data_IF_840532123269
#
_entry.id   IF_840532123269
#
_cell.length_a   1.000
_cell.length_b   1.000
_cell.length_c   1.000
_cell.angle_alpha   90.00
_cell.angle_beta   90.00
_cell.angle_gamma   90.00
#
_symmetry.space_group_name_H-M   'P 1'
#
loop_
_entity.id
_entity.type
_entity.pdbx_description
1 polymer ?
#
# COMPACT_ATOMS: atom_id res chain seq x y z
N UNK A 1 -5.39 31.76 -3.23
CA UNK A 1 -6.61 31.62 -2.51
C UNK A 1 -6.52 30.49 -1.70
N UNK A 2 -7.07 30.62 -0.88
CA UNK A 2 -6.98 29.26 0.74
C UNK A 2 -7.94 27.95 -0.41
N UNK A 3 -7.45 26.91 0.10
CA UNK A 3 -7.84 26.14 -0.28
C UNK A 3 -7.37 24.26 0.58
N UNK A 4 -7.84 23.17 0.41
CA UNK A 4 -7.58 22.00 1.09
C UNK A 4 -6.09 21.90 1.24
N UNK A 5 -5.22 21.78 0.26
CA UNK A 5 -3.72 21.95 0.23
C UNK A 5 -2.82 23.02 0.75
N UNK A 6 -3.31 24.11 1.61
CA UNK A 6 -2.52 25.23 2.00
C UNK A 6 -2.28 25.24 3.02
N UNK A 7 -2.08 24.12 3.68
CA UNK A 7 -1.21 24.11 4.79
C UNK A 7 -0.35 22.97 4.10
N UNK A 8 -0.55 22.07 3.82
CA UNK A 8 0.54 21.08 3.04
C UNK A 8 1.32 21.94 2.33
N UNK A 9 1.28 23.00 1.44
CA UNK A 9 1.89 23.87 0.74
C UNK A 9 2.86 25.01 1.73
N UNK A 10 2.05 25.40 2.69
CA UNK A 10 3.13 25.81 3.71
C UNK A 10 4.44 24.68 4.42
N UNK A 11 4.40 23.62 4.25
CA UNK A 11 5.56 22.64 4.35
C UNK A 11 6.37 22.24 3.60
N UNK A 12 5.76 22.25 2.18
CA UNK A 12 6.01 21.89 0.81
C UNK A 12 6.55 22.89 -0.64
N UNK A 13 5.94 24.30 0.19
CA UNK A 13 6.08 24.99 -1.06
C UNK A 13 4.98 24.84 -2.43
N UNK A 14 5.11 26.49 -3.30
CA UNK A 14 4.19 26.17 -4.25
C UNK A 14 4.99 25.27 -5.36
N UNK A 15 6.34 25.15 -5.44
CA UNK A 15 6.68 24.16 -6.38
C UNK A 15 6.67 22.73 -6.14
N UNK A 16 6.59 22.37 -4.65
CA UNK A 16 6.29 21.03 -4.36
C UNK A 16 4.30 20.82 -4.80
N UNK A 17 3.78 21.78 -4.44
CA UNK A 17 2.67 21.47 -4.38
C UNK A 17 2.18 20.85 -6.31
N UNK A 18 2.89 21.92 -6.97
CA UNK A 18 2.55 22.05 -8.40
C UNK A 18 3.24 20.62 -8.89
N UNK A 19 4.59 19.87 -8.28
CA UNK A 19 4.78 18.62 -8.51
C UNK A 19 3.68 17.49 -8.60
N UNK A 20 3.11 17.65 -6.96
CA UNK A 20 2.20 16.56 -6.36
C UNK A 20 0.82 16.60 -7.35
N UNK A 21 0.30 17.64 -7.80
CA UNK A 21 -0.94 17.76 -8.77
C UNK A 21 -0.49 17.74 -9.85
N UNK A 22 0.68 17.18 -10.85
CA UNK A 22 1.15 16.19 -11.95
C UNK A 22 1.19 15.18 -11.73
N UNK A 23 1.98 14.50 -10.47
CA UNK A 23 2.40 13.21 -10.12
C UNK A 23 1.23 12.26 -10.58
N UNK A 24 1.38 11.02 -10.91
CA UNK A 24 0.74 9.96 -11.29
C UNK A 24 0.84 8.59 -10.58
N UNK A 25 0.76 8.59 -9.31
CA UNK A 25 1.11 7.24 -8.54
C UNK A 25 0.27 6.31 -8.75
N UNK A 26 1.16 5.14 -8.51
CA UNK A 26 0.37 3.45 -8.64
C UNK A 26 0.59 3.06 -7.48
N UNK A 27 -0.89 2.51 -6.75
CA UNK A 27 -1.10 1.80 -5.62
C UNK A 27 -1.48 0.78 -5.55
N UNK A 28 -0.47 -0.39 -5.72
CA UNK A 28 -0.85 -2.21 -5.39
C UNK A 28 -1.39 -2.27 -4.49
N UNK A 29 -2.69 -3.14 -4.18
CA UNK A 29 -3.06 -3.47 -2.96
C UNK A 29 -3.97 -2.19 -1.86
N UNK A 30 -5.07 -2.47 -2.37
CA UNK A 30 -6.07 -1.27 -1.35
C UNK A 30 -6.72 -2.17 -0.07
N UNK A 31 -5.53 -2.54 0.93
CA UNK A 31 -6.04 -3.10 2.05
C UNK A 31 -5.77 -2.39 3.41
N UNK A 32 -5.55 -3.56 4.39
CA UNK A 32 -5.07 -2.15 5.65
C UNK A 32 -4.00 -0.78 5.76
N UNK A 33 -2.82 -1.60 4.55
CA UNK A 33 -2.21 -0.21 4.40
C UNK A 33 -1.99 0.03 3.27
N UNK A 34 -2.49 -0.13 2.13
CA UNK A 34 -2.49 0.61 0.53
C UNK A 34 -3.72 1.50 0.89
N UNK A 35 -4.40 1.28 1.63
CA UNK A 35 -5.65 2.27 1.79
C UNK A 35 -5.37 3.51 2.83
N UNK A 36 -4.40 3.58 3.77
CA UNK A 36 -3.99 4.31 4.32
C UNK A 36 -3.19 5.56 3.45
N UNK A 37 -2.36 4.73 2.35
CA UNK A 37 -1.69 5.53 1.73
C UNK A 37 -2.28 6.41 0.65
N UNK A 38 -3.26 5.38 0.03
CA UNK A 38 -4.34 6.15 -0.81
C UNK A 38 -4.82 7.14 -0.14
N UNK A 39 -5.68 7.16 1.15
CA UNK A 39 -6.30 8.33 1.73
C UNK A 39 -5.24 9.66 1.78
N UNK A 40 -3.72 8.68 2.23
CA UNK A 40 -3.14 10.28 2.71
C UNK A 40 -2.39 11.18 1.35
N UNK A 41 -2.09 10.44 0.26
CA UNK A 41 -1.64 10.76 -0.94
C UNK A 41 -2.40 11.96 -1.74
N UNK A 42 -3.88 11.16 -1.37
CA UNK A 42 -5.27 12.14 -2.01
C UNK A 42 -5.31 13.97 -0.91
N UNK A 43 -5.12 13.84 0.03
CA UNK A 43 -5.32 14.36 1.18
C UNK A 43 -3.77 15.15 0.98
N UNK A 44 -2.89 15.01 0.36
CA UNK A 44 -1.81 15.57 0.15
C UNK A 44 -1.39 16.18 -1.42
N UNK A 45 -2.66 16.12 -2.21
CA UNK A 45 -2.93 16.55 -3.22
C UNK A 45 -2.95 15.81 -4.58
N UNK A 46 -1.72 14.56 -4.51
CA UNK A 46 -1.45 13.79 -5.50
C UNK A 46 -2.82 14.51 -6.55
N UNK A 47 -2.09 14.45 -8.19
CA UNK A 47 -3.01 14.58 -9.00
C UNK A 47 -4.05 13.04 -9.39
N UNK A 48 -3.02 12.72 -9.70
CA UNK A 48 -3.20 10.99 -10.57
C UNK A 48 -3.29 10.07 -9.42
N UNK A 49 -4.28 9.34 -8.99
CA UNK A 49 -3.78 7.64 -8.68
C UNK A 49 -4.70 6.84 -9.30
N UNK A 50 -3.32 5.34 -9.41
CA UNK A 50 -4.12 4.56 -10.28
C UNK A 50 -3.96 3.06 -8.92
N UNK A 51 -5.58 2.98 -8.81
CA UNK A 51 -5.28 1.56 -7.58
C UNK A 51 -6.06 0.19 -7.95
N UNK A 52 -4.92 -0.52 -7.75
CA UNK A 52 -5.12 -1.79 -8.32
C UNK A 52 -5.16 -2.79 -6.92
N UNK A 53 -6.30 -3.64 -7.01
CA UNK A 53 -6.87 -4.64 -5.85
C UNK A 53 -8.15 -5.35 -6.52
N UNK A 54 -8.49 -6.73 -6.74
CA UNK A 54 -8.93 -7.15 -7.22
C UNK A 54 -10.05 -7.81 -5.64
N UNK A 55 -9.54 -7.11 -4.95
CA UNK A 55 -10.57 -7.68 -3.49
C UNK A 55 -11.59 -6.90 -3.71
N UNK A 56 -13.20 -7.58 -3.01
CA UNK A 56 -14.31 -6.56 -2.33
C UNK A 56 -13.80 -6.66 -1.21
N UNK A 57 -14.50 -5.71 -0.05
CA UNK A 57 -14.57 -5.27 1.27
C UNK A 57 -15.35 -6.22 1.68
N UNK A 58 -14.15 -7.23 2.88
CA UNK A 58 -14.64 -8.02 3.65
C UNK A 58 -15.37 -7.64 5.37
N UNK A 59 -16.68 -8.61 5.96
CA UNK A 59 -16.80 -7.56 7.41
C UNK A 59 -15.78 -8.13 7.97
N UNK A 60 -14.93 -8.93 7.98
CA UNK A 60 -13.22 -8.55 8.81
C UNK A 60 -12.44 -7.70 8.37
N UNK A 61 -12.32 -6.95 7.69
CA UNK A 61 -11.28 -5.89 7.11
C UNK A 61 -11.79 -4.67 7.68
N UNK A 62 -12.85 -4.51 7.86
CA UNK A 62 -13.54 -3.06 8.86
C UNK A 62 -12.44 -2.86 10.30
N UNK A 63 -11.98 -3.71 10.78
CA UNK A 63 -11.20 -3.32 12.03
C UNK A 63 -9.82 -2.80 11.88
N UNK A 64 -9.16 -2.64 10.57
CA UNK A 64 -8.03 -2.18 10.22
C UNK A 64 -8.37 -1.35 8.26
N UNK A 65 -9.36 -1.48 8.06
CA UNK A 65 -8.74 -1.04 6.38
C UNK A 65 -10.11 0.46 6.23
N UNK A 66 -9.33 1.38 6.39
CA UNK A 66 -10.12 2.87 6.06
C UNK A 66 -11.57 2.74 5.36
N UNK A 67 -11.24 2.03 4.31
CA UNK A 67 -12.40 1.88 3.30
C UNK A 67 -13.46 1.09 3.64
N UNK A 68 -12.94 0.26 4.49
CA UNK A 68 -13.85 -0.86 4.95
C UNK A 68 -15.48 -0.55 5.82
N UNK A 69 -16.00 -0.16 5.61
CA UNK A 69 -17.52 -0.03 6.69
C UNK A 69 -18.90 -1.00 6.72
N UNK A 70 -19.48 -1.00 7.20
CA UNK A 70 -20.64 -1.78 7.31
C UNK A 70 -21.48 -1.75 6.15
N UNK A 71 -21.55 -0.81 5.35
CA UNK A 71 -21.88 0.18 4.40
C UNK A 71 -21.70 -0.34 2.62
N UNK A 72 -20.24 -0.15 3.33
CA UNK A 72 -19.51 -0.88 1.96
C UNK A 72 -19.10 -2.06 1.82
N UNK A 73 -19.31 -3.14 2.78
CA UNK A 73 -19.15 -4.61 2.79
C UNK A 73 -19.76 -5.15 1.26
N UNK A 74 -19.19 -5.84 0.72
CA UNK A 74 -19.20 -6.31 -1.07
C UNK A 74 -19.45 -6.04 -2.15
N UNK A 75 -18.62 -4.08 -1.55
CA UNK A 75 -18.36 -3.40 -3.01
C UNK A 75 -16.53 -3.94 -2.74
N UNK A 76 -16.45 -3.59 -4.38
CA UNK A 76 -15.03 -3.81 -4.61
C UNK A 76 -14.16 -2.49 -4.08
N UNK A 77 -12.84 -2.87 -3.33
CA UNK A 77 -12.25 -1.75 -2.57
C UNK A 77 -11.67 -0.73 -3.30
N UNK A 78 -11.43 -1.02 -4.33
CA UNK A 78 -10.62 0.33 -5.51
C UNK A 78 -12.05 1.01 -5.81
N UNK A 79 -13.32 0.67 -5.72
CA UNK A 79 -14.26 1.80 -6.51
C UNK A 79 -14.91 2.69 -5.13
N UNK A 80 -14.82 1.85 -3.84
CA UNK A 80 -15.01 2.49 -2.62
C UNK A 80 -14.08 3.95 -2.46
N UNK A 81 -12.45 3.35 -2.74
CA UNK A 81 -11.36 4.01 -2.42
C UNK A 81 -11.43 5.51 -3.49
N UNK A 82 -11.89 5.20 -4.79
CA UNK A 82 -12.37 6.39 -5.74
C UNK A 82 -13.46 7.30 -5.41
N UNK A 83 -14.60 6.70 -5.19
CA UNK A 83 -15.18 7.56 -3.96
C UNK A 83 -14.89 8.37 -3.04
N UNK A 84 -14.10 7.58 -2.19
CA UNK A 84 -13.60 8.05 -1.00
C UNK A 84 -12.23 9.71 -1.48
N UNK A 85 -11.55 9.41 -2.70
CA UNK A 85 -10.92 9.82 -2.72
C UNK A 85 -11.57 11.58 -3.23
N UNK A 86 -12.36 11.36 -3.99
CA UNK A 86 -13.17 12.21 -5.05
C UNK A 86 -14.34 13.16 -4.06
N UNK A 87 -14.59 12.77 -3.07
CA UNK A 87 -15.07 13.50 -1.43
C UNK A 87 -13.65 14.46 -0.89
N UNK A 88 -12.79 13.37 -0.81
CA UNK A 88 -11.43 14.35 -0.70
C UNK A 88 -10.60 15.55 -1.46
N UNK A 89 -10.66 14.98 -3.39
CA UNK A 89 -9.83 15.91 -3.91
C UNK A 89 -10.74 15.86 -5.20
N UNK A 90 -12.07 16.83 -5.39
CA UNK A 90 -12.71 16.56 -6.08
C UNK A 90 -12.06 16.47 -7.71
N UNK A 91 -10.52 17.03 -7.78
CA UNK A 91 -9.81 17.34 -9.07
C UNK A 91 -8.93 16.23 -9.75
N UNK A 92 -8.85 15.27 -8.41
CA UNK A 92 -8.37 14.22 -8.33
C UNK A 92 -8.53 12.96 -9.88
N UNK A 93 -7.31 12.70 -10.69
CA UNK A 93 -7.87 11.75 -11.27
C UNK A 93 -7.60 10.42 -10.77
N UNK A 94 -8.69 9.44 -10.99
CA UNK A 94 -8.46 7.83 -10.52
C UNK A 94 -8.97 7.18 -10.96
N UNK A 95 -7.63 5.90 -11.90
CA UNK A 95 -8.21 5.23 -12.19
C UNK A 95 -8.11 3.64 -11.56
N UNK A 96 -8.82 2.92 -11.61
CA UNK A 96 -9.56 1.99 -11.06
C UNK A 96 -9.38 0.47 -11.36
N UNK A 97 -8.43 -0.51 -10.91
CA UNK A 97 -8.32 -2.02 -11.59
C UNK A 97 -8.73 -2.92 -10.79
N UNK A 98 -9.74 -3.38 -11.27
CA UNK A 98 -9.99 -4.76 -10.48
C UNK A 98 -9.27 -6.15 -11.03
N UNK A 99 -7.66 -5.94 -10.65
CA UNK A 99 -7.18 -6.98 -11.20
C UNK A 99 -6.13 -7.46 -10.19
N UNK A 100 -5.81 -8.63 -9.58
CA UNK A 100 -4.65 -9.31 -8.84
C UNK A 100 -3.36 -8.96 -9.66
N UNK A 101 -2.56 -7.96 -9.02
CA UNK A 101 -0.92 -8.42 -9.54
C UNK A 101 -0.60 -9.68 -9.26
N UNK A 102 0.01 -9.96 -10.39
CA UNK A 102 0.59 -11.41 -10.53
C UNK A 102 1.74 -10.84 -11.91
N UNK A 103 2.82 -11.68 -12.29
CA UNK A 103 4.01 -12.21 -13.29
C UNK A 103 2.95 -12.36 -14.56
N UNK A 104 1.77 -12.87 -14.70
CA UNK A 104 0.40 -13.04 -15.72
C UNK A 104 -0.01 -11.67 -16.32
N UNK A 105 -0.39 -10.89 -15.09
CA UNK A 105 -1.52 -9.43 -15.11
C UNK A 105 -0.01 -8.48 -15.42
N UNK A 106 1.06 -8.88 -15.25
CA UNK A 106 1.90 -7.34 -15.32
C UNK A 106 2.17 -6.14 -16.27
N UNK A 107 1.76 -7.05 -17.27
CA UNK A 107 1.74 -6.75 -18.74
C UNK A 107 0.46 -5.87 -19.12
N UNK A 108 -0.49 -6.01 -18.26
CA UNK A 108 -1.34 -4.52 -18.06
C UNK A 108 -1.04 -3.44 -17.72
N UNK A 109 -0.02 -3.37 -17.40
CA UNK A 109 0.49 -2.03 -16.39
C UNK A 109 1.94 -1.63 -16.67
N UNK A 110 1.66 -0.22 -17.55
CA UNK A 110 2.86 0.67 -18.49
C UNK A 110 3.44 1.45 -17.14
N UNK A 111 4.79 1.17 -16.82
CA UNK A 111 4.91 1.80 -15.70
C UNK A 111 5.61 2.90 -15.99
N UNK A 112 6.01 3.06 -17.22
CA UNK A 112 6.70 4.07 -18.01
C UNK A 112 5.32 5.42 -17.84
N UNK A 113 4.19 5.12 -17.50
CA UNK A 113 3.49 6.34 -17.63
C UNK A 113 3.47 7.15 -15.74
N UNK A 114 3.99 6.12 -14.70
CA UNK A 114 4.40 6.34 -13.48
C UNK A 114 5.17 7.06 -12.78
N UNK A 115 4.73 8.85 -12.04
CA UNK A 115 5.81 8.86 -11.13
C UNK A 115 6.25 8.02 -10.23
N UNK A 116 5.69 7.15 -9.26
CA UNK A 116 5.72 6.39 -8.80
C UNK A 116 5.38 5.32 -8.24
N UNK A 117 5.74 4.21 -7.85
CA UNK A 117 4.96 3.06 -7.36
C UNK A 117 4.94 2.55 -6.14
N UNK A 118 3.64 2.51 -5.60
CA UNK A 118 3.53 2.02 -4.16
C UNK A 118 3.29 -0.09 -4.14
N UNK A 119 3.75 -0.55 -3.22
CA UNK A 119 3.63 -1.84 -3.41
C UNK A 119 2.99 -2.10 -1.98
N UNK A 120 1.51 -2.09 -1.79
CA UNK A 120 1.31 -2.89 0.14
C UNK A 120 0.70 -3.70 -0.46
N UNK A 121 0.90 -4.92 -1.55
CA UNK A 121 0.07 -6.22 -1.90
C UNK A 121 1.06 -7.08 -0.88
N UNK A 122 0.54 -8.45 -0.60
CA UNK A 122 0.93 -9.73 0.88
C UNK A 122 1.63 -10.58 -0.07
N UNK A 123 1.26 -10.93 -1.57
CA UNK A 123 2.00 -11.80 -2.12
C UNK A 123 3.57 -11.78 -2.72
N UNK A 124 4.60 -12.66 -2.21
CA UNK A 124 6.09 -12.72 -2.41
C UNK A 124 6.55 -12.43 -3.74
N UNK A 125 5.61 -13.18 -4.92
CA UNK A 125 5.77 -13.60 -6.54
C UNK A 125 5.47 -11.80 -7.16
N UNK A 126 4.06 -11.23 -6.37
CA UNK A 126 3.64 -10.14 -7.26
C UNK A 126 4.85 -9.09 -6.45
N UNK A 127 5.57 -9.15 -5.30
CA UNK A 127 6.30 -7.98 -4.95
C UNK A 127 7.54 -8.12 -5.67
N UNK A 128 7.99 -9.37 -6.24
CA UNK A 128 9.15 -9.22 -7.19
C UNK A 128 9.11 -9.12 -8.31
N UNK A 129 7.62 -9.38 -9.09
CA UNK A 129 7.15 -8.78 -10.14
C UNK A 129 7.07 -7.33 -10.47
N UNK A 130 6.05 -6.51 -9.39
CA UNK A 130 6.30 -5.14 -8.49
C UNK A 130 7.89 -4.12 -8.90
N UNK A 131 8.71 -5.09 -8.41
CA UNK A 131 10.34 -4.02 -8.09
C UNK A 131 10.99 -4.45 -9.69
N UNK A 132 10.81 -5.66 -10.17
CA UNK A 132 11.53 -6.13 -11.54
C UNK A 132 10.73 -4.53 -12.67
N UNK A 133 9.53 -4.71 -12.64
CA UNK A 133 9.00 -4.09 -13.29
C UNK A 133 9.33 -2.16 -13.34
N UNK A 134 9.40 -2.21 -12.14
CA UNK A 134 9.61 -0.74 -11.57
C UNK A 134 11.33 -0.40 -12.13
N UNK A 135 12.31 -1.17 -11.72
CA UNK A 135 13.22 -1.52 -12.41
C UNK A 135 14.06 -1.03 -13.60
N UNK A 136 13.04 -1.64 -14.42
CA UNK A 136 13.29 -1.73 -15.88
C UNK A 136 12.42 -0.63 -16.16
N UNK A 137 11.12 -0.19 -15.89
CA UNK A 137 10.81 1.62 -16.49
C UNK A 137 11.78 2.18 -15.67
N UNK A 138 12.47 1.88 -14.54
CA UNK A 138 13.37 3.37 -14.07
C UNK A 138 12.36 4.55 -13.39
N UNK A 139 11.42 3.47 -12.85
CA UNK A 139 10.35 4.71 -12.08
C UNK A 139 10.72 3.94 -10.26
N UNK A 140 10.52 5.10 -9.30
CA UNK A 140 10.84 4.95 -8.15
C UNK A 140 9.42 4.04 -7.26
N UNK A 141 9.68 3.29 -6.65
CA UNK A 141 9.30 2.20 -5.98
C UNK A 141 9.49 2.18 -4.40
N UNK A 142 8.76 1.85 -3.73
CA UNK A 142 8.29 1.76 -2.19
C UNK A 142 7.34 0.71 -2.20
N UNK A 143 7.90 -0.47 -1.01
CA UNK A 143 7.47 -1.60 -0.58
C UNK A 143 7.33 -1.62 0.95
N UNK A 144 5.90 -1.78 0.90
CA UNK A 144 5.74 -2.69 2.41
C UNK A 144 5.85 -3.92 3.01
N UNK A 145 6.75 -4.13 3.77
CA UNK A 145 7.23 -4.93 4.51
C UNK A 145 5.86 -5.93 5.59
N UNK A 146 6.12 -6.67 5.99
CA UNK A 146 5.15 -7.56 7.09
C UNK A 146 4.58 -6.65 7.91
N UNK A 147 3.40 -6.36 7.98
CA UNK A 147 2.59 -5.41 9.04
C UNK A 147 1.53 -6.59 9.75
N UNK A 148 1.55 -7.78 9.61
CA UNK A 148 0.83 -8.71 10.60
C UNK A 148 1.34 -9.24 11.65
N UNK A 149 0.53 -9.53 12.44
CA UNK A 149 1.30 -9.86 14.06
C UNK A 149 2.13 -9.20 14.53
N UNK A 150 1.63 -7.96 14.51
CA UNK A 150 2.40 -6.43 15.55
C UNK A 150 1.65 -6.02 16.54
N UNK A 151 2.35 -4.87 17.46
CA UNK A 151 0.86 -4.46 18.28
C UNK A 151 1.54 -3.15 18.07
N UNK A 152 3.25 -2.71 17.95
CA UNK A 152 4.13 -1.81 18.02
C UNK A 152 3.97 -0.65 16.60
N UNK A 153 3.16 0.08 16.32
CA UNK A 153 3.23 1.41 15.25
C UNK A 153 4.88 1.96 15.41
N UNK A 154 5.44 1.82 16.63
CA UNK A 154 6.58 2.85 16.44
C UNK A 154 7.85 2.02 15.78
N UNK A 155 7.70 0.85 15.67
CA UNK A 155 9.04 0.02 15.34
C UNK A 155 9.13 -0.08 13.96
N UNK A 156 8.22 0.87 13.16
CA UNK A 156 8.43 0.69 12.13
C UNK A 156 9.47 2.08 11.45
N UNK A 157 10.53 1.67 10.22
CA UNK A 157 11.50 2.38 9.96
C UNK A 157 11.40 2.23 8.08
N UNK A 158 11.86 3.48 7.77
CA UNK A 158 12.34 3.22 6.22
C UNK A 158 13.99 3.15 6.30
N UNK A 159 13.96 2.09 5.36
CA UNK A 159 15.11 1.64 5.28
C UNK A 159 15.49 0.75 3.45
N UNK A 160 16.64 0.64 3.48
CA UNK A 160 17.09 -0.21 1.88
C UNK A 160 16.82 -1.25 2.42
N UNK A 161 15.94 -1.98 1.39
CA UNK A 161 16.02 -3.76 1.94
C UNK A 161 16.81 -4.23 2.13
N UNK A 162 18.23 -4.12 1.78
CA UNK A 162 19.31 -4.48 2.39
C UNK A 162 19.85 -4.56 3.66
N UNK A 163 19.37 -3.01 4.29
CA UNK A 163 19.83 -2.88 5.51
C UNK A 163 18.37 -3.27 6.36
N UNK A 164 17.83 -4.32 5.96
CA UNK A 164 16.64 -4.73 6.97
C UNK A 164 16.85 -5.79 8.01
N UNK A 165 16.43 -5.75 9.34
CA UNK A 165 16.77 -7.05 10.08
C UNK A 165 15.69 -7.67 10.73
N UNK A 166 15.28 -8.44 11.33
CA UNK A 166 13.95 -9.17 12.20
C UNK A 166 12.68 -9.40 11.23
N UNK A 167 12.43 -8.96 10.00
CA UNK A 167 11.04 -8.97 9.23
C UNK A 167 11.48 -10.03 8.49
N UNK A 168 10.47 -11.67 8.76
CA UNK A 168 10.89 -12.69 7.63
C UNK A 168 10.37 -12.46 6.33
N UNK A 169 9.36 -11.65 5.61
CA UNK A 169 8.92 -11.17 4.81
C UNK A 169 10.49 -10.39 3.83
N UNK A 170 10.80 -9.58 4.71
CA UNK A 170 12.08 -8.75 4.27
C UNK A 170 13.18 -9.71 4.27
N UNK A 171 13.13 -10.62 4.75
CA UNK A 171 14.45 -11.96 4.69
C UNK A 171 14.18 -12.69 3.07
N UNK A 172 13.41 -12.98 3.09
CA UNK A 172 12.60 -13.51 1.50
C UNK A 172 12.87 -12.84 0.51
N UNK A 173 12.30 -11.39 0.51
CA UNK A 173 12.72 -10.51 -0.47
C UNK A 173 13.93 -9.98 -0.90
N UNK A 174 15.22 -10.20 0.01
CA UNK A 174 16.40 -9.62 -0.16
C UNK A 174 17.19 -10.81 -0.57
N UNK A 175 16.77 -11.95 -0.45
CA UNK A 175 17.22 -13.39 -1.03
C UNK A 175 16.79 -12.76 -2.71
N UNK A 176 15.57 -12.94 -2.56
CA UNK A 176 15.39 -13.37 -3.89
C UNK A 176 15.49 -11.79 -4.83
N UNK A 177 15.96 -10.67 -4.48
CA UNK A 177 15.98 -9.51 -5.06
C UNK A 177 17.43 -9.83 -5.30
N UNK A 178 18.34 -10.66 -4.69
CA UNK A 178 20.00 -10.64 -4.68
C UNK A 178 20.12 -11.48 -6.59
N UNK A 179 18.87 -12.50 -6.30
CA UNK A 179 19.50 -13.51 -7.20
C UNK A 179 18.93 -12.89 -8.84
N UNK A 180 18.33 -11.37 -8.79
CA UNK A 180 17.51 -10.90 -9.61
C UNK A 180 18.22 -9.93 -10.15
N UNK A 181 19.27 -9.87 -9.48
CA UNK A 181 20.73 -8.16 -9.71
C UNK A 181 20.20 -7.16 -8.97
N UNK A 182 18.71 -6.95 -8.37
CA UNK A 182 18.62 -5.70 -7.96
C UNK A 182 19.24 -5.42 -6.69
N UNK A 183 19.58 -4.12 -6.84
CA UNK A 183 20.69 -3.57 -5.99
C UNK A 183 20.13 -2.63 -4.64
N UNK A 184 18.68 -2.07 -4.99
CA UNK A 184 17.89 -1.90 -3.59
C UNK A 184 16.63 -1.55 -3.69
N UNK A 185 16.25 -1.42 -2.88
CA UNK A 185 14.39 -1.10 -2.59
C UNK A 185 13.75 -0.69 -1.55
N UNK A 186 13.45 0.72 -1.42
CA UNK A 186 12.85 1.96 -0.38
C UNK A 186 11.86 0.87 0.27
N UNK A 187 12.15 0.57 1.84
CA UNK A 187 10.73 -0.38 2.01
C UNK A 187 10.41 -0.06 3.38
N UNK A 188 9.24 0.07 3.68
CA UNK A 188 9.20 0.25 5.42
C UNK A 188 8.75 -1.11 5.93
N UNK A 189 9.90 -1.08 7.24
CA UNK A 189 9.44 -2.69 7.65
C UNK A 189 9.55 -2.30 9.21
N UNK A 190 9.23 -2.95 9.82
CA UNK A 190 9.34 -3.72 11.39
C UNK A 190 10.57 -4.18 11.98
N UNK A 191 11.24 -3.66 13.29
CA UNK A 191 11.96 -4.35 13.88
C UNK A 191 11.95 -4.99 14.99
N UNK A 192 9.86 -5.09 15.02
CA UNK A 192 9.19 -5.91 16.05
C UNK A 192 9.07 -7.30 15.65
N UNK A 193 9.33 -8.26 16.34
CA UNK A 193 9.18 -10.00 15.97
C UNK A 193 7.82 -10.31 16.10
N UNK A 194 7.37 -10.53 15.01
CA UNK A 194 5.95 -10.69 14.60
C UNK A 194 5.22 -11.93 16.16
N UNK A 195 4.38 -11.45 16.35
CA UNK A 195 3.59 -12.02 17.01
C UNK A 195 2.92 -13.78 16.79
N UNK A 196 3.00 -14.88 17.80
CA UNK A 196 2.57 -15.61 17.19
C UNK A 196 0.81 -15.73 17.31
N UNK A 197 0.00 -15.75 16.14
CA UNK A 197 -1.51 -15.60 16.26
C UNK A 197 -2.03 -16.81 17.36
N UNK A 198 -3.49 -16.64 18.04
CA UNK A 198 -3.88 -17.18 18.56
C UNK A 198 -4.40 -18.46 18.01
N UNK A 199 -4.49 -19.62 17.91
CA UNK A 199 -4.95 -20.90 16.99
C UNK A 199 -6.49 -21.16 17.41
N UNK A 200 -7.21 -20.62 17.35
CA UNK A 200 -8.79 -20.40 17.82
C UNK A 200 -9.43 -20.49 16.38
N UNK A 201 -10.03 -21.58 16.04
CA UNK A 201 -10.58 -21.90 14.76
C UNK A 201 -11.82 -21.27 14.91
N UNK A 202 -12.71 -20.67 15.88
CA UNK A 202 -13.95 -20.25 16.30
C UNK A 202 -14.14 -19.21 15.18
N UNK A 203 -13.00 -18.15 15.52
CA UNK A 203 -13.32 -17.10 15.07
C UNK A 203 -12.24 -16.88 13.79
N UNK A 204 -11.60 -17.67 13.36
CA UNK A 204 -10.97 -17.70 11.91
C UNK A 204 -11.54 -17.81 10.41
N UNK A 205 -11.08 -16.91 10.03
CA UNK A 205 -11.66 -16.73 8.28
C UNK A 205 -11.46 -18.85 8.14
N UNK A 206 -11.05 -19.08 8.25
CA UNK A 206 -10.19 -20.55 8.12
C UNK A 206 -11.23 -21.46 8.29
N UNK A 207 -12.12 -21.51 9.15
CA UNK A 207 -12.80 -21.89 9.22
C UNK A 207 -14.18 -21.82 9.12
N UNK A 208 -14.46 -20.03 9.06
CA UNK A 208 -15.85 -19.95 8.68
C UNK A 208 -15.51 -18.71 7.85
N UNK A 209 -15.24 -18.62 6.40
CA UNK A 209 -15.46 -17.51 5.84
C UNK A 209 -16.37 -17.17 5.23
N UNK A 210 -16.53 -15.42 5.99
CA UNK A 210 -18.03 -14.87 5.63
C UNK A 210 -17.38 -13.52 4.39
N UNK A 211 -16.66 -14.38 3.25
CA UNK A 211 -16.14 -13.25 2.52
C UNK A 211 -17.35 -13.31 1.27
N UNK A 212 -17.93 -12.29 0.93
CA UNK A 212 -18.79 -11.41 -0.04
C UNK A 212 -18.47 -12.89 -1.31
N UNK A 213 -20.00 -12.89 -1.74
CA UNK A 213 -20.09 -14.00 -3.13
C UNK A 213 -19.41 -12.95 -4.38
N UNK A 214 -18.42 -14.10 -5.09
CA UNK A 214 -17.69 -13.98 -6.02
C UNK A 214 -16.21 -13.02 -5.31
N UNK A 215 -16.23 -13.57 -4.19
CA UNK A 215 -14.55 -12.84 -3.88
C UNK A 215 -13.63 -14.19 -4.89
N UNK A 216 -12.70 -14.16 -6.02
CA UNK A 216 -11.88 -14.77 -6.45
C UNK A 216 -10.91 -15.63 -5.46
N UNK A 217 -10.69 -15.15 -4.86
CA UNK A 217 -9.91 -16.14 -3.16
C UNK A 217 -10.29 -15.57 -2.09
N UNK A 218 -10.05 -17.21 -1.53
CA UNK A 218 -10.73 -16.89 -0.34
C UNK A 218 -10.10 -16.83 1.09
N UNK A 219 -10.61 -16.54 2.04
CA UNK A 219 -8.96 -16.86 2.99
C UNK A 219 -8.94 -18.34 3.51
N UNK A 220 -9.75 -19.18 3.09
CA UNK A 220 -9.55 -20.49 3.53
C UNK A 220 -8.63 -21.03 2.58
N UNK A 221 -8.14 -20.47 1.65
CA UNK A 221 -6.73 -21.47 0.74
C UNK A 221 -5.53 -20.70 1.13
N UNK A 222 -5.63 -19.74 2.51
CA UNK A 222 -4.17 -19.25 2.74
C UNK A 222 -3.99 -19.85 3.87
N UNK A 223 -2.72 -20.37 3.73
CA UNK A 223 -1.62 -21.36 4.87
C UNK A 223 -1.87 -20.72 6.37
N UNK A 224 -2.28 -19.29 6.02
CA UNK A 224 -2.37 -18.59 7.72
C UNK A 224 -2.97 -17.29 7.71
N UNK A 225 -4.26 -17.40 7.86
CA UNK A 225 -4.35 -15.46 8.20
C UNK A 225 -4.00 -14.81 9.64
N UNK A 226 -3.03 -13.67 9.14
CA UNK A 226 -2.60 -13.48 10.00
C UNK A 226 -3.09 -12.10 10.78
N UNK A 227 -2.92 -12.30 12.17
CA UNK A 227 -4.01 -11.16 12.46
C UNK A 227 -3.63 -9.88 13.09
N UNK A 228 -4.36 -8.95 13.05
CA UNK A 228 -4.51 -7.57 12.65
C UNK A 228 -4.80 -6.39 13.56
N UNK A 229 -4.87 -5.42 13.65
CA UNK A 229 -5.23 -4.16 14.79
C UNK A 229 -5.36 -3.26 13.44
N UNK A 230 -5.92 -2.21 14.40
CA UNK A 230 -6.66 -0.78 13.56
C UNK A 230 -5.38 0.11 13.62
N UNK A 231 -4.39 0.36 14.29
CA UNK A 231 -3.05 1.04 13.95
C UNK A 231 -1.49 0.56 13.46
N UNK A 232 -1.33 -1.26 13.52
CA UNK A 232 -0.25 -0.98 12.70
C UNK A 232 0.12 -1.07 11.37
N UNK A 233 -1.12 -1.45 10.13
CA UNK A 233 -0.98 -1.47 9.17
C UNK A 233 -1.38 0.36 8.45
N UNK A 234 -2.27 0.81 9.53
CA UNK A 234 -2.24 2.53 9.40
C UNK A 234 -1.55 3.35 9.39
N UNK A 235 -0.24 3.14 10.33
CA UNK A 235 0.96 3.59 10.99
C UNK A 235 1.80 3.53 9.07
N UNK A 236 1.89 1.82 8.57
CA UNK A 236 2.67 1.47 7.77
C UNK A 236 2.36 2.88 6.47
N UNK A 237 1.20 2.45 6.51
CA UNK A 237 0.57 3.08 4.74
C UNK A 237 0.60 4.82 4.94
N UNK A 238 0.67 5.30 6.37
CA UNK A 238 0.88 6.67 6.83
C UNK A 238 2.52 7.24 6.09
N UNK A 239 3.14 6.23 6.92
CA UNK A 239 4.99 6.59 6.50
C UNK A 239 5.09 6.03 4.95
N UNK A 240 4.56 5.04 4.39
CA UNK A 240 4.50 4.94 2.60
C UNK A 240 4.35 6.17 2.03
N UNK A 241 2.91 7.12 2.36
CA UNK A 241 2.76 7.99 2.02
C UNK A 241 3.61 9.17 1.76
N UNK A 242 3.71 9.33 3.91
CA UNK A 242 5.03 10.36 4.02
C UNK A 242 6.21 10.32 2.66
N UNK A 243 6.73 9.30 2.92
CA UNK A 243 7.98 8.82 1.54
C UNK A 243 7.83 9.81 0.25
N UNK A 244 6.55 8.69 -0.21
CA UNK A 244 6.53 9.23 -1.50
C UNK A 244 6.28 10.65 -1.77
N UNK A 245 5.18 11.17 -1.25
CA UNK A 245 5.38 12.49 -1.10
C UNK A 245 6.60 13.68 -0.98
N UNK A 246 7.67 13.26 0.32
CA UNK A 246 9.30 13.85 0.17
C UNK A 246 9.44 13.43 -1.45
N UNK A 247 9.61 12.45 -1.54
CA UNK A 247 10.12 12.05 -2.93
C UNK A 247 9.84 12.96 -3.93
N UNK A 248 8.84 13.08 -4.27
CA UNK A 248 8.16 13.70 -5.65
C UNK A 248 8.48 15.25 -5.39
N UNK A 249 8.34 15.56 -3.98
CA UNK A 249 8.27 16.95 -3.92
C UNK A 249 9.91 17.88 -3.76
N UNK A 250 10.62 16.76 -3.74
CA UNK A 250 12.02 16.83 -3.57
C UNK A 250 12.60 17.42 -2.44
N UNK A 251 11.70 17.45 -1.21
CA UNK A 251 11.42 17.74 -0.06
C UNK A 251 12.94 16.97 0.78
N UNK A 252 14.04 18.13 1.01
CA UNK A 252 15.05 17.58 1.64
C UNK A 252 15.28 18.90 3.11
N UNK A 253 14.93 18.00 4.31
CA UNK A 253 15.53 18.53 5.61
C UNK A 253 16.52 19.61 5.16
N UNK A 254 16.49 20.98 5.55
CA UNK A 254 17.88 22.19 6.12
C UNK A 254 18.02 21.73 7.10
N UNK A 255 19.64 21.63 7.28
CA UNK A 255 19.94 21.85 8.84
C UNK A 255 19.90 22.67 9.52
#
# INVERSE_FOLDING_TARGET
MLNQFSRTQLIFGAEGMERLYRARVAVFGIGGVGGYTVEALARSGVGTLDLIDDDRVCLTNVNRQIFATRKTVGQYKVNVAQARILEINPDAVVHTYKTFYSPQTAEQFDFTQYDYVVDAIDTVTGKLALVEQAERAGVPIISSMGAGNKVDPTAFEVADIYETSVCPLARVMRQELRKRGIRRLKVVYSKEPALTPIDDMTISCRAHCICPPGTARKCTQRRQVPGSNAFVPPAVGLILAGEVVKDLTGFQRGE
#
